data_IF_010995057148
#
_entry.id   IF_010995057148
#
_cell.length_a   1.000
_cell.length_b   1.000
_cell.length_c   1.000
_cell.angle_alpha   90.00
_cell.angle_beta   90.00
_cell.angle_gamma   90.00
#
_symmetry.space_group_name_H-M   'P 1'
#
loop_
_entity.id
_entity.type
_entity.pdbx_description
1 polymer ?
#
# COMPACT_ATOMS: atom_id res chain seq x y z
N UNK A 1 28.46 10.20 -14.52
CA UNK A 1 27.23 9.91 -14.26
C UNK A 1 27.30 8.17 -13.94
N UNK A 2 26.36 7.74 -12.72
CA UNK A 2 26.80 6.04 -12.15
C UNK A 2 25.29 5.82 -13.35
N UNK A 3 25.39 4.69 -13.57
CA UNK A 3 24.65 4.05 -14.71
C UNK A 3 23.28 3.61 -14.39
N UNK A 4 22.13 3.21 -14.68
CA UNK A 4 20.87 3.21 -14.17
C UNK A 4 21.11 1.90 -13.02
N UNK A 5 21.76 1.04 -13.61
CA UNK A 5 21.73 -0.30 -12.45
C UNK A 5 22.60 -0.15 -11.73
N UNK A 6 23.34 0.89 -11.65
CA UNK A 6 24.43 1.26 -10.48
C UNK A 6 23.58 1.92 -9.28
N UNK A 7 22.56 2.60 -10.02
CA UNK A 7 21.70 3.25 -8.85
C UNK A 7 20.92 2.52 -7.96
N UNK A 8 20.31 1.66 -9.00
CA UNK A 8 19.26 0.40 -8.09
C UNK A 8 19.88 -0.33 -7.15
N UNK A 9 20.95 -0.88 -7.50
CA UNK A 9 21.89 -1.54 -6.35
C UNK A 9 22.41 -0.31 -5.09
N UNK A 10 22.56 1.30 -5.78
CA UNK A 10 22.84 1.91 -4.22
C UNK A 10 21.59 2.01 -3.69
N UNK A 11 20.13 2.16 -4.15
CA UNK A 11 18.57 2.25 -3.65
C UNK A 11 18.59 0.73 -2.69
N UNK A 12 18.94 -0.17 -3.39
CA UNK A 12 18.63 -1.47 -2.48
C UNK A 12 19.87 -1.17 -1.52
N UNK A 13 20.64 -1.24 -1.54
CA UNK A 13 21.80 -1.26 -0.55
C UNK A 13 21.88 0.03 0.02
N UNK A 14 21.38 1.04 0.00
CA UNK A 14 20.85 2.08 1.26
C UNK A 14 19.78 1.52 1.77
N UNK A 15 18.51 1.26 1.41
CA UNK A 15 17.07 1.07 1.92
C UNK A 15 17.86 -0.43 2.91
N UNK A 16 18.39 -1.27 2.21
CA UNK A 16 18.46 -2.27 3.22
C UNK A 16 19.45 -2.20 4.47
N UNK A 17 20.57 -0.69 4.35
CA UNK A 17 20.86 -0.36 5.75
C UNK A 17 20.08 0.47 6.48
N UNK A 18 18.98 1.01 5.90
CA UNK A 18 18.02 1.98 6.49
C UNK A 18 17.15 0.96 7.41
N UNK A 19 16.56 0.02 7.22
CA UNK A 19 15.28 -0.94 7.20
C UNK A 19 15.95 -2.11 7.93
N UNK A 20 16.69 -3.08 7.42
CA UNK A 20 16.75 -4.15 8.48
C UNK A 20 17.83 -4.08 9.64
N UNK A 21 19.02 -3.26 9.85
CA UNK A 21 18.92 -3.49 10.99
C UNK A 21 18.71 -2.78 12.33
N UNK A 22 18.44 -3.52 13.37
CA UNK A 22 17.93 -3.40 14.98
C UNK A 22 16.37 -3.57 14.56
N UNK A 23 15.91 -4.28 13.36
CA UNK A 23 14.85 -4.99 13.60
C UNK A 23 14.07 -5.86 14.84
N UNK A 24 14.50 -6.33 15.40
CA UNK A 24 14.37 -7.50 16.35
C UNK A 24 14.60 -6.69 17.78
N UNK A 25 15.44 -5.53 18.07
CA UNK A 25 16.03 -5.21 18.93
C UNK A 25 14.78 -4.77 20.40
N UNK A 26 13.72 -4.49 19.90
CA UNK A 26 12.90 -3.69 20.52
C UNK A 26 11.51 -4.29 20.48
N UNK A 27 10.89 -5.22 21.47
CA UNK A 27 9.84 -6.30 21.68
C UNK A 27 8.66 -5.85 20.84
N UNK A 28 7.56 -6.42 20.23
CA UNK A 28 6.19 -6.04 19.56
C UNK A 28 5.93 -5.46 20.44
N UNK A 29 4.82 -4.09 20.42
CA UNK A 29 4.11 -3.06 21.76
C UNK A 29 2.55 -2.50 20.79
N UNK A 30 2.89 -2.57 19.70
CA UNK A 30 1.57 -2.30 18.83
C UNK A 30 0.94 -3.69 18.98
N UNK A 31 -0.47 -3.59 18.86
CA UNK A 31 -1.86 -4.40 18.96
C UNK A 31 -1.62 -5.25 17.34
N UNK A 32 -1.88 -4.71 16.21
CA UNK A 32 -1.60 -4.90 14.88
C UNK A 32 -0.37 -5.84 14.81
N UNK A 33 0.90 -5.35 15.32
CA UNK A 33 2.30 -6.29 15.24
C UNK A 33 1.82 -7.73 16.10
N UNK A 34 1.40 -7.13 17.55
CA UNK A 34 1.39 -8.87 18.14
C UNK A 34 0.54 -9.84 17.24
N UNK A 35 -0.74 -9.26 17.21
CA UNK A 35 -1.48 -10.43 16.50
C UNK A 35 -1.16 -11.07 14.99
N UNK A 36 -0.68 -10.32 14.45
CA UNK A 36 -0.35 -10.51 13.00
C UNK A 36 0.91 -11.70 13.31
N UNK A 37 1.96 -11.13 14.28
CA UNK A 37 3.30 -11.86 14.69
C UNK A 37 2.88 -13.50 15.49
N UNK A 38 1.40 -13.89 15.97
CA UNK A 38 0.87 -14.52 16.57
C UNK A 38 -0.08 -15.35 16.00
N UNK A 39 -0.61 -14.93 14.66
CA UNK A 39 -1.28 -14.85 13.35
C UNK A 39 -0.02 -16.57 13.14
N UNK A 40 0.83 -15.56 12.54
CA UNK A 40 2.03 -16.16 11.61
C UNK A 40 2.62 -17.30 12.58
N UNK A 41 2.87 -17.64 13.77
CA UNK A 41 3.31 -18.44 14.78
C UNK A 41 2.20 -19.58 14.87
N UNK A 42 1.02 -19.14 14.82
CA UNK A 42 -0.18 -20.24 14.75
C UNK A 42 -0.13 -20.91 13.47
N UNK A 43 -0.24 -20.57 12.81
CA UNK A 43 -0.10 -21.50 11.12
C UNK A 43 1.06 -22.00 11.23
N UNK A 44 1.97 -21.70 11.34
CA UNK A 44 3.17 -22.35 11.57
C UNK A 44 3.28 -24.17 12.74
N UNK A 45 2.49 -23.79 14.04
CA UNK A 45 2.33 -24.84 14.79
C UNK A 45 0.89 -25.67 13.99
N UNK A 46 0.09 -25.12 13.68
CA UNK A 46 -1.18 -25.92 13.27
C UNK A 46 -0.82 -26.55 12.09
N UNK A 47 -0.32 -26.01 11.04
CA UNK A 47 0.53 -26.02 9.91
C UNK A 47 -1.23 -25.80 8.67
N UNK A 48 -1.75 -25.18 9.25
CA UNK A 48 -3.07 -24.24 8.71
C UNK A 48 -2.60 -23.32 8.45
N UNK A 49 -2.24 -23.42 7.07
CA UNK A 49 -1.94 -22.01 6.20
C UNK A 49 -3.27 -21.25 5.23
N UNK A 50 -4.50 -21.77 5.31
CA UNK A 50 -5.47 -21.45 4.54
C UNK A 50 -6.37 -20.74 5.66
N UNK A 51 -6.87 -21.39 6.81
CA UNK A 51 -7.50 -20.17 7.61
C UNK A 51 -6.49 -19.30 8.72
N UNK A 52 -7.01 -17.98 8.96
CA UNK A 52 -5.92 -17.15 9.73
C UNK A 52 -6.30 -17.36 11.52
N UNK A 53 -5.90 -17.49 12.21
CA UNK A 53 -6.34 -18.18 13.71
C UNK A 53 -5.40 -16.74 14.44
N UNK A 54 -6.45 -16.65 15.43
CA UNK A 54 -5.72 -16.08 16.97
C UNK A 54 -6.11 -17.00 17.86
N UNK A 55 -5.27 -17.23 18.61
CA UNK A 55 -5.66 -18.32 19.89
C UNK A 55 -6.08 -19.49 19.80
N UNK A 56 -5.53 -19.66 18.73
CA UNK A 56 -6.04 -20.93 17.85
C UNK A 56 -7.24 -21.05 17.20
N UNK A 57 -7.84 -19.68 17.50
CA UNK A 57 -9.32 -19.71 16.97
C UNK A 57 -9.46 -19.01 15.69
N UNK A 58 -10.61 -19.08 14.67
CA UNK A 58 -10.71 -18.50 13.56
C UNK A 58 -10.54 -16.73 13.56
N UNK A 59 -9.52 -16.59 12.67
CA UNK A 59 -9.66 -14.71 12.74
C UNK A 59 -10.36 -14.24 11.06
N UNK A 60 -11.14 -14.05 11.13
CA UNK A 60 -11.81 -13.12 10.23
C UNK A 60 -12.00 -11.98 9.48
N UNK A 61 -10.45 -11.13 10.87
CA UNK A 61 -10.47 -9.38 10.34
C UNK A 61 -10.27 -9.28 9.32
N UNK A 62 -9.36 -9.75 8.85
CA UNK A 62 -7.87 -9.87 7.98
C UNK A 62 -7.25 -11.03 6.94
N UNK A 63 -7.62 -10.96 5.45
CA UNK A 63 -6.91 -11.60 4.87
C UNK A 63 -5.56 -12.25 4.66
N UNK A 64 -4.68 -13.11 4.41
CA UNK A 64 -3.90 -13.61 4.89
C UNK A 64 -2.26 -13.30 4.31
N UNK A 65 -2.02 -12.36 3.34
CA UNK A 65 -1.00 -12.47 2.35
C UNK A 65 -0.02 -11.79 3.68
N UNK A 66 -0.19 -10.62 4.00
CA UNK A 66 1.34 -10.13 4.91
C UNK A 66 1.37 -11.19 6.25
N UNK A 67 0.30 -11.84 6.52
CA UNK A 67 0.66 -13.01 7.94
C UNK A 67 1.34 -14.25 6.49
N UNK A 68 1.21 -14.96 5.52
CA UNK A 68 1.50 -15.36 5.17
C UNK A 68 3.20 -14.81 4.82
N UNK A 69 4.04 -13.61 4.96
CA UNK A 69 4.70 -13.55 4.72
C UNK A 69 5.80 -13.40 5.95
N UNK A 70 5.03 -13.32 6.95
CA UNK A 70 5.66 -12.87 8.18
C UNK A 70 5.99 -14.93 8.53
N UNK A 71 5.22 -16.15 8.48
CA UNK A 71 5.01 -17.14 8.18
C UNK A 71 6.80 -17.45 7.30
N UNK A 72 6.79 -16.90 6.44
CA UNK A 72 7.73 -17.15 5.66
C UNK A 72 9.25 -17.13 6.30
N UNK A 73 9.01 -15.67 6.77
CA UNK A 73 10.22 -14.74 7.32
C UNK A 73 10.32 -15.48 8.74
N UNK A 74 9.36 -16.46 9.62
CA UNK A 74 9.32 -17.03 10.65
C UNK A 74 10.12 -18.38 10.45
N UNK A 75 9.80 -19.27 9.43
CA UNK A 75 10.54 -20.00 8.76
C UNK A 75 12.19 -20.17 8.56
N UNK A 76 12.52 -18.69 8.02
CA UNK A 76 13.85 -18.28 7.77
C UNK A 76 14.94 -17.85 8.92
N UNK A 77 14.25 -17.07 10.08
CA UNK A 77 14.40 -16.41 10.76
C UNK A 77 14.25 -16.95 12.16
N UNK A 78 13.51 -17.57 12.65
CA UNK A 78 12.70 -18.16 13.58
C UNK A 78 11.58 -17.48 14.28
N UNK A 79 11.13 -18.01 15.44
CA UNK A 79 9.93 -16.77 15.93
C UNK A 79 10.74 -16.03 16.76
N UNK A 80 10.68 -14.57 15.91
CA UNK A 80 10.89 -13.40 17.01
C UNK A 80 11.02 -12.02 16.47
N UNK A 81 10.88 -11.26 16.87
CA UNK A 81 10.55 -9.90 16.25
C UNK A 81 11.15 -9.42 14.99
N UNK A 82 12.23 -10.06 14.73
CA UNK A 82 13.24 -9.85 14.22
C UNK A 82 12.59 -10.42 12.62
N UNK A 83 11.60 -11.97 12.57
CA UNK A 83 10.98 -12.19 11.69
C UNK A 83 9.63 -11.55 11.37
N UNK A 84 9.10 -11.42 12.47
CA UNK A 84 7.88 -10.33 12.44
C UNK A 84 7.85 -9.29 11.92
N UNK A 85 8.74 -8.76 11.78
CA UNK A 85 8.88 -7.08 11.09
C UNK A 85 9.58 -7.08 9.74
N UNK A 86 9.96 -7.87 9.72
CA UNK A 86 11.23 -8.60 8.26
C UNK A 86 10.42 -8.56 6.89
N UNK A 87 9.08 -8.31 6.54
CA UNK A 87 8.04 -8.64 5.76
C UNK A 87 8.21 -6.90 5.26
N UNK A 88 8.17 -5.89 6.29
CA UNK A 88 7.85 -4.66 5.78
C UNK A 88 9.26 -4.10 6.08
N UNK A 89 10.56 -4.57 6.02
CA UNK A 89 11.75 -4.17 5.93
C UNK A 89 11.53 -4.75 4.42
N UNK A 90 11.82 -5.55 3.76
CA UNK A 90 11.86 -6.11 2.78
C UNK A 90 11.01 -5.05 1.59
N UNK A 91 9.55 -4.66 1.96
CA UNK A 91 8.55 -4.17 1.36
C UNK A 91 9.01 -2.94 1.17
N UNK A 92 10.12 -2.44 2.18
CA UNK A 92 10.65 -0.95 2.12
C UNK A 92 11.61 -0.61 1.08
N UNK A 93 12.55 -1.93 0.76
CA UNK A 93 13.55 -2.04 -0.15
C UNK A 93 12.38 -2.17 -1.99
N UNK A 94 11.64 -2.84 -1.57
CA UNK A 94 10.54 -3.06 -3.01
C UNK A 94 10.21 -1.65 -3.20
N UNK A 95 9.42 -0.89 -2.42
CA UNK A 95 9.15 -0.03 -2.53
C UNK A 95 9.63 1.63 -3.08
N UNK A 96 11.16 1.08 -2.33
CA UNK A 96 12.09 2.60 -3.17
C UNK A 96 12.24 1.90 -4.53
N UNK A 97 12.85 1.06 -4.37
CA UNK A 97 13.21 0.73 -6.06
C UNK A 97 11.95 0.74 -7.19
N UNK A 98 10.75 0.76 -6.43
CA UNK A 98 9.20 0.90 -7.48
C UNK A 98 9.42 2.28 -7.88
N UNK A 99 9.53 3.32 -6.58
CA UNK A 99 9.48 4.48 -6.82
C UNK A 99 10.10 5.35 -7.49
N UNK A 100 11.81 4.50 -7.69
CA UNK A 100 12.76 5.02 -8.66
C UNK A 100 12.45 5.01 -10.40
N UNK A 101 11.62 3.50 -10.56
CA UNK A 101 11.52 3.27 -11.80
C UNK A 101 9.89 4.17 -11.83
N UNK A 102 9.36 3.91 -11.27
CA UNK A 102 7.98 5.17 -11.75
C UNK A 102 8.21 6.76 -11.72
N UNK A 103 8.94 6.99 -11.07
CA UNK A 103 9.66 8.91 -11.32
C UNK A 103 10.60 8.59 -12.54
N UNK A 104 11.25 7.65 -12.85
CA UNK A 104 11.89 7.70 -13.86
C UNK A 104 11.32 7.34 -15.03
N UNK A 105 10.58 6.54 -15.32
CA UNK A 105 9.87 6.24 -16.13
C UNK A 105 8.51 7.63 -16.53
N UNK A 106 7.95 8.62 -15.26
CA UNK A 106 7.29 8.97 -15.59
C UNK A 106 7.67 10.86 -16.11
N UNK A 107 8.73 10.94 -15.16
CA UNK A 107 9.45 12.78 -15.04
C UNK A 107 10.76 11.98 -15.80
N UNK A 108 12.01 12.08 -15.18
CA UNK A 108 13.26 11.09 -15.34
C UNK A 108 14.25 10.96 -13.73
N UNK A 109 14.92 10.51 -14.25
CA UNK A 109 16.53 10.39 -13.37
C UNK A 109 16.60 10.85 -12.03
N UNK A 110 16.40 12.58 -11.66
CA UNK A 110 16.63 12.92 -11.10
C UNK A 110 15.42 13.03 -10.52
N UNK A 111 14.18 13.62 -11.02
CA UNK A 111 12.89 13.69 -9.82
C UNK A 111 13.17 12.23 -8.98
N UNK A 112 13.42 11.24 -10.03
CA UNK A 112 12.65 10.15 -9.23
C UNK A 112 14.40 9.61 -8.39
N UNK A 113 14.90 10.01 -8.10
CA UNK A 113 16.22 10.00 -6.92
C UNK A 113 15.88 11.03 -6.00
N UNK A 114 15.36 12.17 -5.93
CA UNK A 114 14.34 13.22 -4.96
C UNK A 114 13.16 12.15 -4.45
N UNK A 115 12.50 11.66 -5.00
CA UNK A 115 11.64 10.90 -4.69
C UNK A 115 11.81 9.67 -3.89
N UNK A 116 12.35 9.25 -4.24
CA UNK A 116 13.31 7.83 -3.20
C UNK A 116 13.57 8.46 -1.92
N UNK A 117 15.10 9.74 -1.80
CA UNK A 117 15.17 9.86 -1.03
C UNK A 117 14.69 11.01 -0.12
N UNK A 118 13.33 11.77 -0.48
CA UNK A 118 12.16 12.39 0.30
C UNK A 118 11.48 11.40 0.74
N UNK A 119 10.60 10.01 0.09
CA UNK A 119 10.73 8.67 0.87
C UNK A 119 10.90 8.52 2.40
N UNK A 120 12.38 7.96 1.76
CA UNK A 120 12.74 7.50 2.51
C UNK A 120 13.65 8.44 4.24
N UNK A 121 13.44 9.73 3.64
CA UNK A 121 13.59 10.84 4.53
C UNK A 121 12.44 10.90 5.92
N UNK A 122 11.31 10.42 5.10
CA UNK A 122 10.39 10.63 5.89
C UNK A 122 9.94 10.10 7.04
N UNK A 123 9.75 10.85 8.28
CA UNK A 123 9.35 9.92 9.17
C UNK A 123 8.31 8.66 9.50
N UNK A 124 7.43 8.94 8.90
CA UNK A 124 6.23 7.75 9.35
C UNK A 124 6.63 6.82 8.46
N UNK A 125 6.59 6.57 6.88
CA UNK A 125 7.40 5.64 6.23
C UNK A 125 8.51 5.00 6.51
N UNK A 126 9.31 5.65 7.20
CA UNK A 126 10.47 4.82 8.18
C UNK A 126 10.55 3.70 9.28
N UNK A 127 9.57 4.62 9.78
CA UNK A 127 8.98 3.95 10.84
C UNK A 127 7.94 2.93 10.47
N UNK A 128 6.77 2.57 9.90
CA UNK A 128 6.35 1.65 9.22
C UNK A 128 7.29 0.72 8.53
N UNK A 129 7.88 0.72 7.96
CA UNK A 129 8.93 -0.35 7.30
C UNK A 129 9.44 -0.99 7.94
N UNK A 130 9.70 -0.65 10.03
CA UNK A 130 10.06 -1.20 10.51
C UNK A 130 8.97 -1.94 11.90
N UNK A 131 7.86 -1.79 11.07
CA UNK A 131 7.08 -2.70 12.01
C UNK A 131 6.49 -3.37 11.32
N UNK A 132 5.74 -4.29 12.10
CA UNK A 132 4.96 -5.73 11.57
C UNK A 132 3.51 -5.51 11.28
N UNK A 133 2.91 -3.93 10.85
CA UNK A 133 2.00 -3.76 10.91
C UNK A 133 1.45 -4.38 9.08
N UNK A 134 0.32 -4.14 8.66
CA UNK A 134 0.09 -4.95 6.82
C UNK A 134 0.29 -3.76 6.08
N UNK A 135 -0.28 -2.26 6.55
CA UNK A 135 -0.57 -1.08 5.63
C UNK A 135 0.59 -0.97 4.57
N UNK A 136 2.07 -0.95 4.86
CA UNK A 136 3.03 -0.72 3.65
C UNK A 136 3.44 -1.78 2.65
N UNK A 137 2.25 -2.96 2.61
CA UNK A 137 2.60 -3.95 1.78
C UNK A 137 0.74 -3.94 1.00
N UNK A 138 -0.38 -3.25 2.02
CA UNK A 138 -1.27 -2.79 0.90
C UNK A 138 -0.48 -1.72 -0.08
N UNK A 139 -0.21 -0.69 0.95
CA UNK A 139 -0.13 0.25 -0.23
C UNK A 139 0.56 0.31 -1.09
N UNK A 140 1.64 -0.66 -1.28
CA UNK A 140 2.52 -0.88 -2.34
C UNK A 140 1.47 -1.98 -3.43
N UNK A 141 0.86 -2.68 -3.04
CA UNK A 141 0.07 -3.27 -4.23
C UNK A 141 -0.85 -2.04 -5.00
N UNK A 142 -1.52 -1.31 -3.94
CA UNK A 142 -2.51 0.11 -4.54
C UNK A 142 -1.45 0.64 -5.14
N UNK A 143 -0.71 1.10 -5.10
CA UNK A 143 0.66 2.19 -5.80
C UNK A 143 0.47 1.37 -7.35
N UNK A 144 1.14 0.20 -7.31
CA UNK A 144 1.19 -1.19 -7.89
C UNK A 144 0.59 -1.01 -9.27
N UNK A 145 -1.04 -0.61 -8.17
CA UNK A 145 -2.25 -1.30 -9.42
C UNK A 145 -2.81 0.21 -9.97
N UNK A 146 -2.45 1.27 -9.62
CA UNK A 146 -2.53 2.66 -10.46
C UNK A 146 -1.67 2.76 -10.99
N UNK A 147 -0.61 2.37 -10.81
CA UNK A 147 0.44 2.82 -11.98
C UNK A 147 0.48 1.53 -13.11
N UNK A 148 0.17 0.78 -12.83
CA UNK A 148 -0.34 -0.22 -13.77
C UNK A 148 -1.24 0.41 -14.94
N UNK A 149 -2.75 0.97 -14.40
CA UNK A 149 -3.40 1.76 -14.89
C UNK A 149 -2.69 2.92 -15.50
N UNK A 150 -1.86 3.38 -15.13
CA UNK A 150 -1.33 4.88 -16.02
C UNK A 150 -0.60 4.46 -17.11
N UNK A 151 0.00 3.29 -17.27
CA UNK A 151 0.67 2.72 -18.04
C UNK A 151 0.13 2.07 -19.08
N UNK A 152 -1.53 1.71 -18.90
CA UNK A 152 -2.24 1.24 -19.60
C UNK A 152 -2.29 2.65 -20.93
N UNK A 153 -2.31 3.81 -20.34
CA UNK A 153 -2.33 4.81 -21.58
C UNK A 153 -0.86 5.34 -22.18
N UNK A 154 0.00 4.97 -21.37
CA UNK A 154 1.31 5.71 -21.52
C UNK A 154 2.86 4.84 -21.68
N UNK A 155 2.38 3.77 -21.36
CA UNK A 155 3.02 2.12 -21.78
C UNK A 155 2.98 1.19 -23.40
N UNK A 156 4.03 0.42 -23.53
CA UNK A 156 3.72 -0.27 -24.10
C UNK A 156 2.85 -1.46 -23.67
N UNK A 157 2.17 -2.48 -24.66
CA UNK A 157 1.26 -3.86 -24.10
C UNK A 157 0.28 -2.99 -23.15
N UNK A 158 -0.63 -2.65 -23.54
CA UNK A 158 -2.20 -2.05 -22.63
C UNK A 158 -3.00 -2.98 -22.07
N UNK A 159 -2.57 -3.89 -22.26
CA UNK A 159 -3.88 -5.79 -21.96
C UNK A 159 -2.84 -6.03 -20.58
N UNK A 160 -1.48 -5.81 -21.03
CA UNK A 160 -0.71 -6.36 -19.64
C UNK A 160 -0.89 -5.84 -18.68
N UNK A 161 -0.81 -4.56 -18.66
CA UNK A 161 -1.09 -3.37 -17.79
C UNK A 161 -2.00 -3.65 -17.16
N UNK A 162 -3.47 -4.08 -18.13
CA UNK A 162 -4.46 -4.11 -17.19
C UNK A 162 -4.63 -5.36 -16.57
N UNK A 163 -3.81 -6.10 -16.71
CA UNK A 163 -3.93 -7.39 -16.12
C UNK A 163 -2.80 -7.35 -14.95
N UNK A 164 -2.23 -6.94 -14.57
CA UNK A 164 -1.08 -6.64 -13.72
C UNK A 164 -1.92 -5.55 -12.98
N UNK A 165 -2.50 -4.90 -13.37
CA UNK A 165 -3.09 -4.06 -12.33
C UNK A 165 -4.61 -4.58 -11.50
N UNK A 166 -4.99 -5.50 -12.40
CA UNK A 166 -6.00 -6.50 -11.70
C UNK A 166 -5.63 -7.25 -10.51
N UNK A 167 -4.27 -7.83 -10.69
CA UNK A 167 -3.21 -8.72 -10.06
C UNK A 167 -3.66 -8.01 -9.03
N UNK A 168 -2.58 -6.80 -8.70
CA UNK A 168 -2.52 -5.68 -7.98
C UNK A 168 -3.14 -5.38 -6.78
N UNK A 169 -4.49 -5.05 -7.70
CA UNK A 169 -5.44 -4.85 -7.21
C UNK A 169 -6.17 -5.97 -5.84
N UNK A 170 -5.93 -7.25 -6.93
CA UNK A 170 -6.50 -8.36 -5.69
C UNK A 170 -5.52 -8.73 -4.71
N UNK A 171 -4.23 -8.69 -4.86
CA UNK A 171 -2.89 -8.61 -4.11
C UNK A 171 -3.55 -7.53 -2.87
N UNK A 172 -4.08 -6.72 -2.94
CA UNK A 172 -4.43 -5.21 -1.78
C UNK A 172 -5.82 -5.71 -1.45
N UNK A 173 -6.85 -6.40 -2.18
CA UNK A 173 -7.49 -7.20 -1.47
C UNK A 173 -7.46 -7.98 -0.02
N UNK A 174 -6.17 -9.30 -0.66
CA UNK A 174 -6.16 -10.57 -0.50
C UNK A 174 -5.12 -9.61 1.13
N UNK A 175 -4.59 -8.36 0.74
CA UNK A 175 -3.60 -7.79 2.12
C UNK A 175 -4.77 -7.28 2.97
N UNK A 176 -5.32 -6.47 2.76
CA UNK A 176 -6.27 -5.85 3.80
C UNK A 176 -8.13 -5.50 3.66
N UNK A 177 -8.31 -6.30 2.80
CA UNK A 177 -9.80 -6.35 2.23
C UNK A 177 -10.42 -5.38 1.51
N UNK A 178 -11.64 -5.07 1.12
CA UNK A 178 -12.50 -3.87 0.51
C UNK A 178 -12.26 -2.90 0.65
N UNK A 179 -11.33 -2.12 1.24
CA UNK A 179 -10.88 -1.34 1.58
C UNK A 179 -9.94 -0.87 0.09
N UNK A 180 -9.18 -1.77 -0.59
CA UNK A 180 -8.83 -1.77 -1.69
C UNK A 180 -9.80 -0.95 -2.60
N UNK A 181 -10.91 -2.36 -2.55
CA UNK A 181 -11.63 -1.67 -3.86
C UNK A 181 -12.28 -0.59 -3.49
N UNK A 182 -12.86 0.03 -2.59
CA UNK A 182 -13.38 1.22 -2.40
C UNK A 182 -12.23 2.58 -2.90
N UNK A 183 -10.97 2.55 -2.36
CA UNK A 183 -9.95 3.39 -2.82
C UNK A 183 -9.93 3.38 -4.09
N UNK A 184 -9.59 2.26 -4.96
CA UNK A 184 -9.53 2.17 -6.46
C UNK A 184 -10.83 2.66 -7.35
N UNK A 185 -11.82 2.32 -6.72
CA UNK A 185 -13.72 2.83 -7.47
C UNK A 185 -13.49 4.17 -7.00
N UNK A 186 -13.40 5.15 -5.94
CA UNK A 186 -13.38 6.14 -5.40
C UNK A 186 -12.53 7.31 -6.36
N UNK A 187 -11.17 6.68 -6.45
CA UNK A 187 -9.69 7.45 -6.95
C UNK A 187 -10.44 7.41 -8.85
N UNK A 188 -10.49 6.28 -9.30
CA UNK A 188 -10.75 6.16 -10.65
C UNK A 188 -12.38 7.21 -11.23
N UNK A 189 -12.92 7.14 -10.42
CA UNK A 189 -13.95 7.78 -10.22
C UNK A 189 -13.73 9.44 -10.25
N UNK A 190 -13.18 9.64 -9.36
CA UNK A 190 -12.78 11.38 -9.47
C UNK A 190 -11.80 11.75 -10.41
N UNK A 191 -10.93 10.72 -10.98
CA UNK A 191 -9.95 11.25 -12.04
C UNK A 191 -10.82 11.15 -13.25
N UNK A 192 -11.84 10.61 -13.55
CA UNK A 192 -12.41 10.34 -15.03
C UNK A 192 -13.72 11.56 -14.88
N UNK A 193 -14.14 11.72 -13.66
CA UNK A 193 -15.08 13.30 -13.50
C UNK A 193 -13.76 14.21 -13.76
N UNK A 194 -12.75 14.42 -13.15
CA UNK A 194 -11.58 15.44 -13.36
C UNK A 194 -11.31 15.93 -15.34
N UNK A 195 -11.09 14.45 -15.50
CA UNK A 195 -10.88 14.40 -17.02
C UNK A 195 -11.43 14.50 -18.18
N UNK A 196 -12.98 14.71 -17.46
CA UNK A 196 -14.32 14.31 -18.57
C UNK A 196 -14.02 13.22 -19.21
N UNK A 197 -14.15 11.76 -18.57
CA UNK A 197 -14.01 10.64 -19.45
C UNK A 197 -12.61 10.27 -19.21
N UNK A 198 -12.77 8.74 -20.14
CA UNK A 198 -11.96 7.51 -20.14
C UNK A 198 -10.87 8.18 -21.54
N UNK A 199 -10.87 9.31 -22.08
CA UNK A 199 -9.94 9.08 -23.02
C UNK A 199 -8.48 8.48 -22.92
N UNK A 200 -8.25 7.80 -23.70
CA UNK A 200 -6.83 7.21 -23.59
C UNK A 200 -7.20 5.80 -23.50
N UNK A 201 -8.08 5.03 -22.87
CA UNK A 201 -8.81 3.54 -22.27
C UNK A 201 -9.98 3.18 -23.24
N UNK A 202 -9.36 1.57 -23.55
CA UNK A 202 -10.52 1.38 -23.92
C UNK A 202 -11.10 0.69 -22.90
N UNK A 203 -12.88 0.45 -23.15
CA UNK A 203 -13.53 0.26 -22.19
C UNK A 203 -13.42 -1.03 -21.36
N UNK A 204 -12.99 -2.29 -22.71
CA UNK A 204 -12.45 -3.67 -21.97
C UNK A 204 -11.37 -3.47 -21.15
N UNK A 205 -10.70 -2.71 -21.21
CA UNK A 205 -9.43 -2.53 -20.08
C UNK A 205 -9.88 -2.38 -18.58
N UNK A 206 -11.52 -2.33 -18.30
CA UNK A 206 -12.30 -2.04 -16.70
C UNK A 206 -12.41 -3.36 -16.03
N UNK A 207 -13.14 -4.55 -17.57
CA UNK A 207 -13.78 -5.70 -16.85
C UNK A 207 -11.97 -6.63 -17.09
N UNK A 208 -11.42 -6.33 -17.56
CA UNK A 208 -10.31 -6.97 -17.52
C UNK A 208 -9.62 -6.57 -16.12
N UNK A 209 -9.22 -5.42 -15.89
CA UNK A 209 -8.97 -5.22 -14.45
C UNK A 209 -10.08 -5.97 -13.40
N UNK A 210 -10.89 -6.22 -13.19
CA UNK A 210 -12.12 -6.15 -12.26
C UNK A 210 -12.02 -8.13 -12.70
N UNK A 211 -12.09 -8.64 -13.66
CA UNK A 211 -11.89 -10.05 -13.41
C UNK A 211 -10.80 -10.42 -13.15
N UNK A 212 -9.28 -9.85 -13.35
CA UNK A 212 -8.46 -10.42 -12.89
C UNK A 212 -7.87 -10.21 -11.14
N UNK A 213 -8.47 -9.02 -10.49
CA UNK A 213 -8.62 -8.55 -9.28
C UNK A 213 -9.48 -9.76 -8.92
N UNK A 214 -10.46 -10.01 -9.12
CA UNK A 214 -11.74 -10.99 -8.76
C UNK A 214 -10.98 -12.49 -8.62
N UNK A 215 -10.04 -12.82 -9.74
CA UNK A 215 -9.37 -14.13 -9.87
C UNK A 215 -8.24 -14.34 -8.63
N UNK A 216 -7.60 -13.36 -8.56
CA UNK A 216 -6.36 -12.58 -7.41
C UNK A 216 -7.39 -13.31 -6.04
N UNK A 217 -8.15 -12.51 -6.13
CA UNK A 217 -9.22 -12.85 -4.40
C UNK A 217 -9.35 -13.92 -4.17
N UNK A 218 -10.45 -14.25 -5.40
CA UNK A 218 -10.77 -16.05 -4.69
C UNK A 218 -9.70 -17.03 -4.97
N UNK A 219 -8.30 -16.60 -5.28
CA UNK A 219 -7.33 -17.74 -4.68
C UNK A 219 -7.35 -18.16 -2.95
N UNK A 220 -7.68 -16.94 -2.21
CA UNK A 220 -7.89 -17.12 -0.62
C UNK A 220 -9.11 -17.36 -0.62
N UNK A 221 -10.12 -15.95 -1.16
CA UNK A 221 -11.94 -16.33 -0.50
C UNK A 221 -12.18 -17.37 -1.32
N UNK A 222 -12.11 -18.06 -2.27
CA UNK A 222 -12.85 -19.08 -2.97
C UNK A 222 -12.56 -20.65 -2.31
N UNK A 223 -10.82 -20.45 -1.89
CA UNK A 223 -10.48 -21.65 -1.06
C UNK A 223 -11.25 -21.49 0.36
N UNK A 224 -11.60 -20.42 1.06
CA UNK A 224 -12.12 -20.46 2.32
C UNK A 224 -13.48 -21.04 1.97
N UNK A 225 -13.81 -20.28 1.56
CA UNK A 225 -15.59 -20.32 0.95
C UNK A 225 -15.76 -21.96 0.60
N UNK A 226 -15.27 -22.79 -0.11
CA UNK A 226 -15.01 -24.17 -0.56
C UNK A 226 -15.10 -25.12 0.40
N UNK A 227 -13.88 -24.97 1.68
CA UNK A 227 -13.39 -25.69 2.54
C UNK A 227 -14.64 -25.61 3.91
N UNK A 228 -14.61 -24.64 4.14
CA UNK A 228 -15.15 -23.81 5.76
C UNK A 228 -16.81 -22.81 5.29
N UNK A 229 -17.01 -22.93 3.96
CA UNK A 229 -18.63 -22.03 3.32
C UNK A 229 -18.32 -20.82 3.95
N UNK A 230 -19.87 -19.85 3.54
CA UNK A 230 -19.64 -18.33 3.68
C UNK A 230 -19.76 -17.58 5.06
N UNK A 231 -19.35 -18.04 6.37
CA UNK A 231 -19.46 -17.67 7.54
C UNK A 231 -18.16 -17.01 7.84
N UNK A 232 -17.11 -17.13 7.22
CA UNK A 232 -15.94 -16.20 7.48
C UNK A 232 -16.00 -14.72 6.96
N UNK A 233 -16.69 -15.48 5.19
CA UNK A 233 -16.93 -14.21 4.57
C UNK A 233 -17.86 -13.25 5.15
N UNK A 234 -19.51 -13.64 5.71
CA UNK A 234 -20.23 -12.79 5.97
C UNK A 234 -19.51 -12.43 7.54
N UNK A 235 -18.75 -12.56 8.28
CA UNK A 235 -18.58 -12.33 9.70
C UNK A 235 -17.11 -11.27 9.35
N UNK A 236 -16.10 -11.52 7.81
CA UNK A 236 -15.29 -10.68 8.00
C UNK A 236 -16.32 -9.10 6.91
N UNK A 237 -17.04 -9.17 5.98
CA UNK A 237 -17.90 -8.22 5.68
C UNK A 237 -18.30 -7.62 6.77
N UNK A 238 -19.37 -8.18 7.69
CA UNK A 238 -19.97 -7.54 8.82
C UNK A 238 -19.10 -6.55 9.38
N UNK A 239 -17.81 -6.89 9.97
CA UNK A 239 -16.67 -6.59 10.65
C UNK A 239 -16.20 -5.49 9.89
N UNK A 240 -15.91 -5.27 8.78
CA UNK A 240 -15.80 -4.12 7.61
C UNK A 240 -16.74 -2.97 7.70
N UNK A 241 -18.05 -3.20 7.86
CA UNK A 241 -19.31 -2.60 8.12
C UNK A 241 -19.27 -1.75 9.61
N UNK A 242 -18.79 -2.86 10.31
CA UNK A 242 -18.82 -1.69 11.73
C UNK A 242 -17.99 -1.11 11.61
N UNK A 243 -16.11 -1.51 11.79
CA UNK A 243 -15.37 -0.14 11.28
C UNK A 243 -15.67 1.13 10.94
N UNK A 244 -16.30 0.80 9.84
CA UNK A 244 -17.10 2.21 8.59
C UNK A 244 -17.73 2.77 9.71
N UNK A 245 -18.39 2.28 10.84
CA UNK A 245 -19.52 3.28 11.26
C UNK A 245 -19.71 3.62 12.73
N UNK A 246 -19.24 2.66 13.44
CA UNK A 246 -18.71 3.33 15.03
C UNK A 246 -16.99 3.37 15.16
N UNK A 247 -17.35 3.90 16.11
CA UNK A 247 -15.75 4.40 16.84
C UNK A 247 -15.21 3.64 17.63
N UNK A 248 -14.01 2.60 17.17
CA UNK A 248 -13.45 1.19 17.88
C UNK A 248 -12.53 1.51 18.58
N UNK A 249 -12.37 0.77 19.93
CA UNK A 249 -11.07 1.00 20.66
C UNK A 249 -10.18 2.31 21.17
N UNK A 250 -11.59 3.37 21.07
CA UNK A 250 -10.86 5.01 21.54
C UNK A 250 -10.34 5.76 20.60
N UNK A 251 -10.01 5.09 19.71
CA UNK A 251 -9.25 5.85 18.10
C UNK A 251 -10.84 6.87 17.23
N UNK A 252 -11.00 7.94 18.59
CA UNK A 252 -11.86 8.90 17.85
C UNK A 252 -10.67 10.17 17.25
N UNK A 253 -11.34 11.10 16.63
CA UNK A 253 -10.41 12.54 16.30
C UNK A 253 -11.26 13.40 15.57
N UNK A 254 -10.34 14.20 15.27
CA UNK A 254 -11.37 15.63 14.49
C UNK A 254 -10.90 15.57 13.12
N UNK A 255 -11.95 16.01 12.02
CA UNK A 255 -11.92 15.81 10.59
C UNK A 255 -10.38 15.85 10.29
N UNK A 256 -9.70 17.08 10.83
CA UNK A 256 -8.34 17.63 10.14
C UNK A 256 -7.54 16.56 11.16
N UNK A 257 -7.59 15.53 11.17
CA UNK A 257 -6.67 14.18 12.06
C UNK A 257 -5.50 13.85 11.00
N UNK A 258 -5.88 13.58 10.05
CA UNK A 258 -4.52 12.91 9.44
C UNK A 258 -3.91 14.00 8.55
N UNK A 259 -5.08 15.17 8.45
CA UNK A 259 -4.24 16.26 7.63
C UNK A 259 -2.63 16.57 8.32
N UNK A 260 -3.26 17.03 9.89
CA UNK A 260 -2.15 17.09 10.86
C UNK A 260 -0.44 15.76 10.79
N UNK A 261 -1.16 14.57 10.70
CA UNK A 261 -0.35 13.48 10.93
C UNK A 261 0.42 13.52 9.58
N UNK A 262 -0.08 13.88 8.22
CA UNK A 262 0.22 13.81 7.12
C UNK A 262 1.57 14.79 6.95
N UNK A 263 1.49 16.48 7.80
CA UNK A 263 2.20 17.50 7.54
C UNK A 263 3.33 16.87 8.77
N UNK A 264 3.45 16.65 9.71
CA UNK A 264 4.19 16.05 10.63
C UNK A 264 5.05 14.94 10.44
N UNK A 265 4.07 14.08 10.21
CA UNK A 265 4.70 12.72 9.69
C UNK A 265 4.93 12.41 8.48
N UNK A 266 4.74 13.40 7.93
CA UNK A 266 6.17 13.71 6.19
C UNK A 266 6.86 14.54 6.05
N UNK A 267 7.39 14.96 7.25
CA UNK A 267 8.36 16.13 7.64
C UNK A 267 9.37 14.89 6.69
N UNK A 268 10.64 15.55 5.74
CA UNK A 268 10.65 16.74 5.41
C UNK A 268 9.74 16.96 3.92
N UNK A 269 9.29 16.21 3.86
CA UNK A 269 8.60 16.41 1.92
C UNK A 269 6.94 17.30 2.17
N UNK A 270 6.58 16.91 3.38
CA UNK A 270 5.43 18.21 3.34
C UNK A 270 5.42 19.19 3.34
N UNK A 271 6.84 20.07 3.68
CA UNK A 271 7.39 21.17 3.30
C UNK A 271 7.02 21.67 2.12
N UNK A 272 7.13 20.94 1.27
CA UNK A 272 6.85 21.71 -0.23
C UNK A 272 5.67 20.86 -1.26
N UNK A 273 4.49 20.52 -0.32
CA UNK A 273 3.23 20.15 -0.26
C UNK A 273 2.46 21.19 -1.73
N UNK A 274 2.69 22.32 -0.77
CA UNK A 274 2.30 23.45 -1.11
C UNK A 274 3.16 25.05 -2.14
N UNK A 275 4.61 24.43 -2.83
CA UNK A 275 5.08 24.73 -2.94
C UNK A 275 4.73 24.92 -4.50
N UNK A 276 4.46 26.36 -5.52
CA UNK A 276 3.83 26.67 -6.45
C UNK A 276 4.89 26.20 -7.78
N UNK A 277 4.37 25.13 -8.69
CA UNK A 277 5.56 24.93 -9.45
C UNK A 277 4.90 25.50 -10.66
N UNK A 278 5.19 26.37 -11.37
CA UNK A 278 5.16 27.05 -12.96
C UNK A 278 5.68 26.32 -13.77
N UNK A 279 6.35 25.34 -13.80
CA UNK A 279 6.48 24.61 -15.21
C UNK A 279 5.76 24.04 -16.20
N UNK A 280 6.26 23.89 -17.77
CA UNK A 280 5.24 23.43 -18.63
C UNK A 280 5.79 22.07 -18.24
N UNK A 281 4.75 21.03 -17.54
CA UNK A 281 4.94 20.12 -17.57
C UNK A 281 4.64 18.98 -18.78
N UNK A 282 4.93 18.14 -19.39
CA UNK A 282 4.54 16.94 -20.63
C UNK A 282 3.32 16.42 -19.97
N UNK A 283 2.66 16.03 -21.05
CA UNK A 283 1.33 15.46 -21.22
C UNK A 283 1.45 13.97 -19.92
N UNK A 284 2.11 13.29 -19.99
CA UNK A 284 2.72 12.14 -19.22
C UNK A 284 2.74 12.47 -17.64
N UNK A 285 3.24 13.73 -17.17
CA UNK A 285 3.58 14.31 -16.08
C UNK A 285 2.40 14.36 -15.51
N UNK A 286 1.69 15.35 -16.39
CA UNK A 286 0.47 16.41 -15.95
C UNK A 286 -0.42 14.81 -15.31
N UNK A 287 -0.60 13.63 -16.13
CA UNK A 287 -1.36 13.01 -16.07
C UNK A 287 -0.91 12.22 -15.03
N UNK A 288 0.30 11.49 -14.49
CA UNK A 288 0.59 10.92 -13.68
C UNK A 288 0.28 12.06 -11.99
N UNK A 289 0.27 13.02 -12.32
CA UNK A 289 0.31 13.99 -11.29
C UNK A 289 -1.09 14.19 -10.90
N UNK A 290 -1.95 14.63 -11.70
CA UNK A 290 -3.34 14.37 -11.74
C UNK A 290 -3.92 12.67 -10.45
N UNK A 291 -3.58 11.60 -11.24
CA UNK A 291 -3.33 10.74 -10.45
C UNK A 291 -2.45 10.89 -8.70
N UNK A 292 -1.26 11.03 -8.52
CA UNK A 292 -1.45 11.71 -7.21
C UNK A 292 -2.14 12.04 -6.50
N UNK A 293 -2.67 13.40 -7.39
CA UNK A 293 -3.60 14.32 -6.25
C UNK A 293 -4.69 13.82 -5.93
N UNK A 294 -5.47 12.74 -6.65
CA UNK A 294 -6.65 12.37 -6.53
C UNK A 294 -6.64 11.08 -5.79
N UNK A 295 -5.40 10.52 -5.27
CA UNK A 295 -5.43 9.34 -4.51
C UNK A 295 -4.83 10.13 -3.36
N UNK A 296 -4.45 11.31 -3.00
CA UNK A 296 -3.95 12.20 -1.94
C UNK A 296 -5.33 12.12 -1.61
N UNK A 297 -6.00 12.85 -2.19
CA UNK A 297 -7.27 13.81 -1.63
C UNK A 297 -8.50 12.72 -1.23
N UNK A 298 -8.79 11.11 -2.27
CA UNK A 298 -9.31 10.55 -2.12
C UNK A 298 -9.08 9.97 -0.66
N UNK A 299 -7.76 9.50 -0.28
CA UNK A 299 -7.32 8.80 0.75
C UNK A 299 -7.79 9.83 2.04
N UNK A 300 -7.16 11.03 1.79
CA UNK A 300 -7.40 12.04 2.68
C UNK A 300 -9.21 12.07 4.01
N UNK A 301 -9.70 12.75 2.52
CA UNK A 301 -10.93 12.81 2.74
C UNK A 301 -11.51 11.22 3.26
N UNK A 302 -10.97 9.80 2.79
CA UNK A 302 -12.05 8.61 2.70
C UNK A 302 -11.82 8.64 4.66
N UNK A 303 -10.28 8.70 4.50
CA UNK A 303 -10.37 8.58 6.35
C UNK A 303 -10.39 9.64 7.25
N UNK A 304 -10.30 10.91 7.06
CA UNK A 304 -11.14 11.68 8.03
C UNK A 304 -12.67 11.68 7.82
N UNK A 305 -13.77 11.21 6.85
CA UNK A 305 -14.59 10.65 7.14
C UNK A 305 -14.89 9.61 8.26
N UNK A 306 -13.87 8.64 8.45
CA UNK A 306 -14.15 7.38 9.14
C UNK A 306 -14.13 7.71 10.51
N UNK A 307 -14.78 7.42 11.53
CA UNK A 307 -14.64 7.45 12.91
C UNK A 307 -13.46 6.82 13.74
N UNK A 308 -13.59 5.90 13.32
CA UNK A 308 -12.26 5.32 13.72
C UNK A 308 -10.91 5.75 12.73
N UNK A 309 -10.19 6.32 14.09
CA UNK A 309 -8.95 7.69 13.31
C UNK A 309 -7.27 6.84 13.50
N UNK A 310 -6.55 5.52 13.26
CA UNK A 310 -5.17 5.31 13.35
C UNK A 310 -4.61 5.91 12.49
N UNK A 311 -3.42 6.34 12.79
CA UNK A 311 -2.08 7.28 12.52
C UNK A 311 -1.66 6.72 10.78
N UNK A 312 -1.91 5.19 10.82
CA UNK A 312 -1.65 4.85 9.67
C UNK A 312 -2.54 4.70 8.30
N UNK A 313 -3.80 4.69 8.38
CA UNK A 313 -5.04 4.74 8.03
C UNK A 313 -4.79 5.26 6.52
N UNK A 314 -3.93 7.35 7.06
CA UNK A 314 -3.54 8.19 5.89
C UNK A 314 -2.64 7.49 5.22
N UNK A 315 -1.29 6.37 5.26
CA UNK A 315 -0.39 6.44 5.08
C UNK A 315 0.00 5.86 3.26
N UNK A 316 -1.12 5.60 2.72
CA UNK A 316 -1.44 5.65 1.22
C UNK A 316 -0.99 6.98 0.62
N UNK A 317 -1.29 8.33 1.38
CA UNK A 317 -0.81 9.85 0.89
C UNK A 317 1.05 9.82 0.95
N UNK A 318 1.35 8.46 1.30
CA UNK A 318 3.17 9.07 1.57
C UNK A 318 3.45 9.13 -0.09
N UNK A 319 2.80 8.37 -0.79
CA UNK A 319 3.48 8.13 -2.36
C UNK A 319 3.23 9.35 -2.94
N UNK A 320 1.93 10.23 -2.98
CA UNK A 320 1.19 11.22 -3.32
C UNK A 320 2.50 12.17 -3.13
N UNK A 321 2.15 12.43 -1.49
CA UNK A 321 2.85 13.75 -1.44
C UNK A 321 4.30 13.46 -1.10
N UNK A 322 4.76 12.59 -1.46
CA UNK A 322 6.64 12.94 -1.69
C UNK A 322 7.00 12.72 -3.28
N UNK A 323 6.03 12.59 -4.16
CA UNK A 323 6.15 12.25 -5.21
C UNK A 323 5.76 14.16 -5.33
N UNK A 324 5.27 14.74 -5.09
CA UNK A 324 4.59 15.67 -5.29
C UNK A 324 5.70 16.94 -4.53
N UNK A 325 6.33 17.03 -3.61
CA UNK A 325 7.59 17.05 -2.93
C UNK A 325 8.88 17.15 -4.00
N UNK A 326 8.87 15.95 -4.53
CA UNK A 326 10.38 16.06 -5.38
C UNK A 326 9.92 16.10 -6.57
N UNK A 327 9.04 16.72 -7.13
CA UNK A 327 8.30 17.78 -8.48
C UNK A 327 9.01 18.93 -8.15
N UNK A 328 9.41 19.55 -6.79
CA UNK A 328 9.39 21.04 -6.85
C UNK A 328 11.58 21.23 -6.61
N UNK A 329 12.24 19.65 -6.37
CA UNK A 329 13.31 19.89 -6.64
C UNK A 329 14.24 19.58 -7.91
#
# INVERSE_FOLDING_TARGET
MASSQTRYIIIALAAACLFFPFLGQVHLFDWDEINFAECAREMMVTNNYLQVQIDYQPFWEKPPVFIWMQVLAMKLFGVNEYAARFPNAFIGVVTLLTLFYAGKRVVNEKMATWWVALYAATWLPHFYFKSGIIDPTFNLFIFLAFFQVYLIRHGNRPWLHAVLSGVFLGMAVLTKGPAAILIALLAFGVYVIINRGIKGFKWLHFPVIAVMAFITTCIWFGLEVLNHGWWMVNEFITYQVRLFQTEDAGHGGPFFYHFIILLLGCFPASVFLFHKSTTNEEVQVKDFKRWMWVLFWVVLILFSIVKTKIVHYSSMCYFPLTFIAALHI
#
